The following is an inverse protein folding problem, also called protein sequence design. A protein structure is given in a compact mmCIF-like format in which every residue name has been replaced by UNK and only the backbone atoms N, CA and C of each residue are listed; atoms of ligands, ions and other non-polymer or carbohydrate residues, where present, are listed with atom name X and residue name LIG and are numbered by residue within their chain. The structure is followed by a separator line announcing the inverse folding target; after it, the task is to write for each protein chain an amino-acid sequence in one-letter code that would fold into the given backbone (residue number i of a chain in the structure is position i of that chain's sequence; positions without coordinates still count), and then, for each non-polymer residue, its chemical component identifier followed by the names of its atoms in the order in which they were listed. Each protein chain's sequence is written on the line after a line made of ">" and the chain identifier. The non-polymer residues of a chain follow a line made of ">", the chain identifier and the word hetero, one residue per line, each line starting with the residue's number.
data_IF_079677091401
#
_entry.id   IF_079677091401
#
_cell.length_a   1.000
_cell.length_b   1.000
_cell.length_c   1.000
_cell.angle_alpha   90.00
_cell.angle_beta   90.00
_cell.angle_gamma   90.00
#
_symmetry.space_group_name_H-M   'P 1'
#
loop_
_entity.id
_entity.type
_entity.pdbx_description
1 polymer ?
#
# COMPACT_ATOMS: atom_id res chain seq x y z
N UNK A 1 -19.59 -3.10 10.28
CA UNK A 1 -19.03 -1.52 9.82
C UNK A 1 -17.45 -2.12 9.93
N UNK A 2 -16.55 -2.40 9.04
CA UNK A 2 -15.06 -2.61 9.97
C UNK A 2 -14.49 -1.50 9.13
N UNK A 3 -13.70 -1.14 9.74
CA UNK A 3 -12.44 0.11 9.46
C UNK A 3 -11.52 -0.36 8.56
N UNK A 4 -10.98 -0.29 7.79
CA UNK A 4 -9.98 -1.15 7.38
C UNK A 4 -8.84 0.08 6.87
N UNK A 5 -8.67 1.34 7.90
CA UNK A 5 -7.90 2.52 7.65
C UNK A 5 -6.83 2.18 8.39
N UNK A 6 -5.98 0.94 8.60
CA UNK A 6 -5.22 0.60 9.57
C UNK A 6 -3.96 1.49 8.95
N UNK A 7 -2.77 1.93 9.43
CA UNK A 7 -1.46 2.14 9.10
C UNK A 7 -0.57 0.47 9.25
N UNK A 8 -0.18 0.40 7.81
CA UNK A 8 1.12 -0.53 7.74
C UNK A 8 2.20 -0.21 7.67
N UNK A 9 2.82 -0.55 8.22
CA UNK A 9 4.52 -0.37 8.33
C UNK A 9 5.40 -0.59 6.95
N UNK A 10 6.25 0.28 6.96
CA UNK A 10 7.24 0.03 5.49
C UNK A 10 7.52 -1.04 5.30
N UNK A 11 8.39 -1.85 7.00
CA UNK A 11 8.86 -3.47 6.96
C UNK A 11 7.95 -4.45 6.76
N UNK A 12 6.77 -4.10 7.14
CA UNK A 12 5.62 -5.53 7.18
C UNK A 12 5.05 -5.49 5.61
N UNK A 13 5.06 -4.29 4.88
CA UNK A 13 4.80 -4.51 3.29
C UNK A 13 5.98 -5.16 2.53
N UNK A 14 7.23 -5.16 2.98
CA UNK A 14 8.51 -5.19 2.62
C UNK A 14 8.24 -7.11 2.76
N UNK A 15 8.24 -6.97 4.18
CA UNK A 15 8.28 -8.70 4.53
C UNK A 15 7.18 -9.56 3.38
N UNK A 16 5.80 -8.91 2.98
CA UNK A 16 4.81 -9.11 2.19
C UNK A 16 5.37 -9.11 0.72
N UNK A 17 6.54 -8.64 0.34
CA UNK A 17 6.64 -8.54 -1.08
C UNK A 17 8.05 -9.19 -1.55
N UNK A 18 8.81 -9.81 -0.54
CA UNK A 18 9.68 -10.13 -0.16
C UNK A 18 10.06 -12.06 -1.54
N UNK A 19 8.72 -12.49 -0.72
CA UNK A 19 8.63 -13.31 -2.14
C UNK A 19 7.86 -13.43 -3.49
N UNK A 20 7.51 -12.09 -3.82
CA UNK A 20 7.13 -11.63 -5.40
C UNK A 20 8.08 -10.69 -6.12
N UNK A 21 9.10 -10.18 -5.71
CA UNK A 21 9.80 -9.31 -6.00
C UNK A 21 11.20 -9.82 -6.22
N UNK A 22 12.07 -9.81 -7.22
CA UNK A 22 13.14 -10.04 -7.61
C UNK A 22 14.26 -8.71 -7.85
N UNK A 23 13.34 -7.67 -7.82
CA UNK A 23 13.98 -6.41 -8.70
C UNK A 23 15.06 -4.94 -7.78
N UNK A 24 15.88 -4.83 -7.89
CA UNK A 24 16.89 -3.95 -7.62
C UNK A 24 15.93 -2.80 -6.51
N UNK A 25 14.99 -2.23 -7.00
CA UNK A 25 14.56 -1.21 -6.14
C UNK A 25 14.28 -1.43 -4.71
N UNK A 26 14.66 -2.30 -3.89
CA UNK A 26 13.94 -1.94 -2.19
C UNK A 26 13.24 -1.15 -1.99
N UNK A 27 13.34 0.10 -2.71
CA UNK A 27 12.72 1.61 -1.74
C UNK A 27 10.68 1.12 -1.55
N UNK A 28 10.25 0.92 -0.55
CA UNK A 28 8.50 0.94 -0.86
C UNK A 28 8.13 1.98 -1.43
N UNK A 29 9.07 3.51 -0.91
CA UNK A 29 8.73 4.64 -1.42
C UNK A 29 8.62 4.88 -3.10
N UNK A 30 9.40 4.38 -3.67
CA UNK A 30 8.75 4.34 -5.00
C UNK A 30 8.55 2.98 -5.17
N UNK A 31 8.11 2.24 -5.09
CA UNK A 31 7.26 1.42 -5.47
C UNK A 31 5.75 1.37 -5.50
N UNK A 32 5.66 3.02 -4.31
CA UNK A 32 4.07 3.00 -3.91
C UNK A 32 3.93 4.27 -4.90
N UNK A 33 4.84 5.31 -4.71
CA UNK A 33 5.22 6.55 -6.23
C UNK A 33 4.36 5.89 -7.83
N UNK A 34 5.34 4.56 -7.83
CA UNK A 34 4.59 3.99 -9.23
C UNK A 34 3.36 3.64 -9.61
N UNK A 35 3.17 3.25 -7.70
CA UNK A 35 1.64 2.20 -7.71
C UNK A 35 0.57 3.50 -8.63
N UNK A 36 0.71 4.72 -7.19
CA UNK A 36 -0.03 6.06 -7.38
C UNK A 36 -0.21 6.34 -9.14
N UNK A 37 1.02 6.42 -9.96
CA UNK A 37 1.32 6.94 -11.05
C UNK A 37 0.65 5.85 -12.04
N UNK A 38 0.22 4.75 -11.97
CA UNK A 38 -0.38 3.97 -12.62
C UNK A 38 -2.00 3.87 -12.28
N UNK A 39 -2.22 4.95 -11.06
CA UNK A 39 -3.68 4.44 -10.45
C UNK A 39 -3.96 6.11 -10.89
N UNK A 40 -3.35 6.91 -11.63
CA UNK A 40 -3.31 8.35 -11.61
C UNK A 40 -3.63 8.83 -10.20
N UNK A 41 -3.49 9.02 -9.70
CA UNK A 41 -3.41 9.26 -7.59
C UNK A 41 -2.09 9.84 -7.06
N UNK A 42 -0.61 10.55 -8.49
CA UNK A 42 0.05 10.75 -7.89
C UNK A 42 0.14 12.38 -7.95
N UNK A 43 -0.78 12.86 -7.31
CA UNK A 43 -1.44 14.41 -6.95
C UNK A 43 -0.50 14.78 -5.45
N UNK A 44 -0.29 15.68 -5.43
CA UNK A 44 -0.04 16.47 -3.72
C UNK A 44 -0.83 15.64 -2.40
N UNK A 45 -1.91 15.57 -2.90
CA UNK A 45 -2.83 15.39 -2.51
C UNK A 45 -3.37 13.24 -2.52
N UNK A 46 -2.51 12.63 -2.22
CA UNK A 46 -3.17 11.16 -3.26
C UNK A 46 -4.78 10.95 -2.17
N UNK A 47 -5.61 10.24 -3.13
CA UNK A 47 -6.56 9.89 -2.12
C UNK A 47 -7.17 8.50 -1.81
N UNK A 48 -6.03 7.75 -2.85
CA UNK A 48 -6.60 6.05 -2.71
C UNK A 48 -5.11 5.73 -1.56
N UNK A 49 -4.18 5.98 -1.26
CA UNK A 49 -2.78 5.72 -0.33
C UNK A 49 -2.25 7.19 0.25
N UNK A 50 -2.46 7.29 1.83
CA UNK A 50 -1.78 8.18 2.19
C UNK A 50 -0.42 7.54 2.70
N UNK A 51 0.85 8.65 2.88
CA UNK A 51 1.62 8.32 3.20
C UNK A 51 1.75 8.94 4.62
N UNK A 52 1.91 8.25 5.49
CA UNK A 52 1.91 8.58 7.31
C UNK A 52 4.02 8.54 7.37
N UNK A 53 4.18 9.40 7.31
CA UNK A 53 5.82 10.31 7.59
C UNK A 53 6.53 9.38 8.94
N UNK A 54 7.26 8.34 8.58
CA UNK A 54 7.37 7.72 9.79
C UNK A 54 6.69 6.76 9.73
N UNK A 55 5.71 6.44 9.92
CA UNK A 55 4.73 5.51 10.16
C UNK A 55 4.60 4.44 8.93
N UNK A 56 4.89 4.86 7.95
CA UNK A 56 4.12 4.14 6.81
C UNK A 56 3.09 4.83 5.66
N UNK A 57 2.22 3.55 5.38
CA UNK A 57 1.05 4.26 4.54
C UNK A 57 -0.15 3.31 5.41
N UNK A 58 -1.28 4.40 4.50
CA UNK A 58 -2.82 4.04 4.53
C UNK A 58 -3.61 3.96 3.69
N UNK A 59 -4.32 3.19 3.39
CA UNK A 59 -5.62 3.49 2.65
C UNK A 59 -6.42 4.44 2.94
N UNK A 60 -6.99 5.34 2.07
CA UNK A 60 -7.18 6.97 2.80
C UNK A 60 -8.71 6.49 2.39
N UNK A 61 -9.11 5.39 1.13
CA UNK A 61 -10.59 5.21 1.32
C UNK A 61 -10.92 4.28 2.35
N UNK A 62 -12.44 4.34 2.16
CA UNK A 62 -13.64 2.64 2.89
C UNK A 62 -12.97 2.18 2.23
N UNK A 63 -12.29 0.62 2.56
CA UNK A 63 -12.22 -0.90 2.18
C UNK A 63 -13.02 -1.62 2.82
N UNK A 64 -14.05 -2.34 1.82
CA UNK A 64 -14.62 -3.87 2.39
C UNK A 64 -13.57 -4.71 2.06
N UNK A 65 -13.15 -5.58 3.26
CA UNK A 65 -13.06 -6.96 2.77
C UNK A 65 -14.17 -7.46 1.82
N UNK A 66 -13.91 -8.30 -0.05
CA UNK A 66 -14.70 -8.95 0.12
C UNK A 66 -14.54 -10.34 0.90
N UNK A 67 -15.38 -11.20 0.86
CA UNK A 67 -15.11 -12.61 1.51
C UNK A 67 -15.16 -12.94 0.77
N UNK A 68 -13.96 -13.21 -0.42
CA UNK A 68 -13.97 -13.98 -1.64
C UNK A 68 -12.45 -14.28 -1.37
N UNK A 69 -12.81 -15.91 -1.12
CA UNK A 69 -11.54 -17.00 -1.94
C UNK A 69 -10.22 -16.73 -0.94
N UNK A 70 -9.68 -17.79 0.41
CA UNK A 70 -9.10 -17.93 0.83
C UNK A 70 -7.88 -18.75 0.20
N UNK A 71 -6.71 -18.02 -0.07
CA UNK A 71 -5.36 -18.60 0.14
C UNK A 71 -5.52 -20.48 -0.88
N UNK A 72 -5.04 -20.43 -1.91
CA UNK A 72 -5.10 -21.44 -1.95
C UNK A 72 -3.14 -21.64 -2.69
#
# INVERSE_FOLDING_TARGET
>A
MQRLQQIVSRESILEHMADRTDSYDRSIDVQVSRLLAKLRDSGRNPTLIRTMRGDGYMLAVPVTREEGQGDR
#
